data_IF_860631446250
#
_entry.id   IF_860631446250
#
_cell.length_a   1.000
_cell.length_b   1.000
_cell.length_c   1.000
_cell.angle_alpha   90.00
_cell.angle_beta   90.00
_cell.angle_gamma   90.00
#
_symmetry.space_group_name_H-M   'P 1'
#
loop_
_entity.id
_entity.type
_entity.pdbx_description
1 polymer ?
#
# COMPACT_ATOMS: atom_id res chain seq x y z
N UNK A 1 27.07 -13.62 -22.11
CA UNK A 1 26.70 -14.22 -20.27
C UNK A 1 25.32 -13.31 -20.42
N UNK A 2 24.26 -13.80 -20.36
CA UNK A 2 22.71 -12.96 -19.88
C UNK A 2 22.72 -13.20 -18.52
N UNK A 3 23.29 -12.48 -16.96
CA UNK A 3 22.68 -12.51 -15.93
C UNK A 3 21.63 -12.61 -15.61
N UNK A 4 21.04 -13.43 -14.28
CA UNK A 4 19.95 -13.49 -13.73
C UNK A 4 20.18 -13.55 -12.70
N UNK A 5 19.20 -12.77 -11.88
CA UNK A 5 19.14 -12.26 -10.53
C UNK A 5 20.88 -11.68 -9.72
N UNK A 6 20.97 -10.49 -10.27
CA UNK A 6 22.05 -9.46 -9.67
C UNK A 6 22.86 -10.33 -8.29
N UNK A 7 21.76 -10.33 -7.38
CA UNK A 7 22.37 -11.01 -6.22
C UNK A 7 22.17 -12.93 -5.51
N UNK A 8 20.43 -13.03 -6.37
CA UNK A 8 20.19 -13.88 -6.46
C UNK A 8 19.68 -14.99 -7.27
N UNK A 9 19.86 -15.65 -8.04
CA UNK A 9 19.31 -16.86 -9.00
C UNK A 9 18.82 -17.89 -8.21
N UNK A 10 17.32 -18.62 -8.40
CA UNK A 10 16.96 -19.27 -7.77
C UNK A 10 15.87 -20.38 -9.06
N UNK A 11 16.69 -21.88 -9.61
CA UNK A 11 16.12 -22.41 -10.42
C UNK A 11 15.38 -23.45 -9.93
N UNK A 12 14.42 -23.21 -9.05
CA UNK A 12 13.37 -24.45 -8.41
C UNK A 12 13.55 -24.95 -7.29
N UNK A 13 12.48 -25.14 -6.54
CA UNK A 13 12.42 -25.36 -5.09
C UNK A 13 11.65 -24.16 -4.23
N UNK A 14 11.94 -24.19 -2.75
CA UNK A 14 11.69 -23.30 -1.63
C UNK A 14 12.71 -22.20 -1.45
N UNK A 15 12.77 -20.82 -1.34
CA UNK A 15 13.50 -20.03 -0.47
C UNK A 15 12.85 -19.05 0.11
N UNK A 16 13.40 -18.75 1.19
CA UNK A 16 12.82 -17.76 2.17
C UNK A 16 14.01 -16.51 2.37
N UNK A 17 13.66 -15.54 2.15
CA UNK A 17 14.34 -14.10 2.20
C UNK A 17 13.80 -13.08 3.14
N UNK A 18 14.23 -13.22 4.30
CA UNK A 18 14.34 -12.30 5.50
C UNK A 18 15.11 -11.39 5.94
N UNK A 19 15.22 -10.05 6.26
CA UNK A 19 15.48 -9.49 7.23
C UNK A 19 17.00 -9.14 6.69
N UNK A 20 17.12 -8.97 5.22
CA UNK A 20 18.25 -8.25 3.56
C UNK A 20 17.94 -7.11 3.64
N UNK A 21 18.82 -6.64 3.21
CA UNK A 21 19.12 -5.07 1.84
C UNK A 21 19.91 -5.49 0.17
N UNK A 22 18.97 -5.64 -0.39
CA UNK A 22 19.18 -5.61 -1.99
C UNK A 22 19.47 -4.15 -2.46
N UNK A 23 20.91 -3.86 -2.74
CA UNK A 23 21.56 -2.74 -3.08
C UNK A 23 22.16 -2.55 -4.00
N UNK A 24 21.11 -1.38 -5.00
CA UNK A 24 22.47 -1.34 -6.53
C UNK A 24 22.73 -3.16 -7.23
N UNK A 25 21.94 -3.87 -7.14
CA UNK A 25 21.91 -4.99 -8.11
C UNK A 25 21.44 -4.49 -10.02
N UNK A 26 22.43 -5.38 -10.41
CA UNK A 26 21.91 -5.05 -11.87
C UNK A 26 22.18 -7.16 -12.50
N UNK A 27 20.98 -6.95 -13.31
CA UNK A 27 20.95 -8.24 -13.90
C UNK A 27 20.24 -8.02 -15.52
N UNK A 28 19.96 -9.11 -16.32
CA UNK A 28 19.12 -8.56 -17.35
C UNK A 28 17.55 -9.74 -16.95
N UNK A 29 17.46 -9.90 -15.64
CA UNK A 29 16.17 -10.22 -15.68
C UNK A 29 16.21 -10.58 -13.70
N UNK A 30 15.48 -9.76 -13.51
CA UNK A 30 15.44 -9.79 -11.86
C UNK A 30 16.54 -9.13 -11.40
N UNK A 31 16.74 -7.42 -11.53
CA UNK A 31 17.87 -6.96 -10.78
C UNK A 31 18.93 -7.49 -10.15
N UNK A 32 17.73 -8.07 -8.55
CA UNK A 32 18.33 -8.19 -7.25
C UNK A 32 17.98 -9.93 -7.63
N UNK A 33 16.30 -10.37 -7.44
CA UNK A 33 16.24 -11.30 -7.76
C UNK A 33 15.55 -12.21 -8.45
N UNK A 34 16.04 -13.71 -9.39
CA UNK A 34 15.56 -14.20 -10.23
C UNK A 34 14.79 -15.49 -9.77
N UNK A 35 13.76 -15.94 -9.66
CA UNK A 35 13.45 -17.14 -8.84
C UNK A 35 12.37 -17.39 -10.65
N UNK A 36 13.17 -19.15 -10.69
CA UNK A 36 12.22 -19.97 -11.94
C UNK A 36 11.49 -21.30 -11.12
N UNK A 37 10.16 -21.68 -11.73
CA UNK A 37 9.87 -22.75 -11.74
C UNK A 37 10.00 -23.25 -9.91
N UNK A 38 10.27 -21.92 -8.56
CA UNK A 38 10.28 -21.55 -7.60
C UNK A 38 9.46 -21.38 -6.42
N UNK A 39 9.15 -21.42 -5.32
CA UNK A 39 8.33 -20.65 -4.39
C UNK A 39 8.99 -19.88 -3.43
N UNK A 40 8.98 -17.98 -3.91
CA UNK A 40 9.73 -17.10 -3.10
C UNK A 40 8.97 -16.40 -2.23
N UNK A 41 9.32 -16.98 -0.93
CA UNK A 41 9.02 -15.78 -0.06
C UNK A 41 10.32 -14.48 0.87
N UNK A 42 9.68 -13.39 0.52
CA UNK A 42 10.34 -12.15 0.72
C UNK A 42 9.75 -11.25 2.41
N UNK A 43 10.79 -11.12 3.07
CA UNK A 43 9.99 -10.96 4.49
C UNK A 43 10.71 -9.98 5.07
N UNK A 44 10.41 -8.84 5.44
CA UNK A 44 11.34 -7.56 6.72
C UNK A 44 12.37 -7.11 5.48
N UNK A 45 12.32 -7.02 4.05
CA UNK A 45 13.28 -6.90 3.05
C UNK A 45 13.50 -5.83 2.87
N UNK A 46 14.58 -4.85 2.36
CA UNK A 46 14.95 -3.70 1.48
C UNK A 46 15.80 -4.06 0.18
N UNK A 47 14.60 -3.32 -0.64
CA UNK A 47 14.98 -3.30 -2.06
C UNK A 47 15.77 -1.49 -2.82
N UNK A 48 16.84 -1.47 -2.96
CA UNK A 48 16.90 0.25 -3.30
C UNK A 48 18.17 -0.13 -4.45
N UNK A 49 17.80 0.82 -5.67
CA UNK A 49 18.29 0.89 -6.50
C UNK A 49 18.75 -0.06 -7.24
N UNK A 50 17.91 -1.51 -7.17
CA UNK A 50 18.26 -2.47 -8.44
C UNK A 50 17.53 -2.23 -9.60
N UNK A 51 18.31 -2.79 -10.56
CA UNK A 51 18.10 -2.39 -12.13
C UNK A 51 18.17 -3.31 -13.04
N UNK A 52 17.40 -3.23 -14.24
CA UNK A 52 17.88 -4.65 -15.03
C UNK A 52 18.84 -3.56 -15.93
N UNK A 53 20.30 -4.27 -16.53
CA UNK A 53 21.04 -4.20 -17.19
C UNK A 53 21.25 -4.37 -18.67
N UNK A 54 19.62 -5.18 -19.16
CA UNK A 54 19.13 -5.94 -20.29
C UNK A 54 18.48 -6.56 -20.63
N UNK A 55 18.07 -7.34 -21.39
CA UNK A 55 16.92 -8.21 -21.49
C UNK A 55 15.41 -8.08 -22.08
N UNK A 56 14.88 -8.89 -21.86
CA UNK A 56 13.18 -9.01 -22.44
C UNK A 56 12.53 -9.91 -21.36
N UNK A 57 13.32 -10.13 -19.85
CA UNK A 57 12.50 -10.96 -18.71
C UNK A 57 12.16 -10.07 -17.90
N UNK A 58 12.43 -8.96 -17.64
CA UNK A 58 11.57 -8.11 -16.58
C UNK A 58 11.96 -8.25 -15.50
N UNK A 59 11.30 -7.77 -14.36
CA UNK A 59 11.70 -7.71 -13.01
C UNK A 59 12.96 -6.52 -12.51
N UNK A 60 12.28 -5.52 -12.49
CA UNK A 60 13.60 -4.35 -12.18
C UNK A 60 14.35 -4.80 -10.89
N UNK A 61 13.48 -5.24 -9.77
CA UNK A 61 14.25 -5.87 -8.52
C UNK A 61 14.07 -7.20 -8.58
N UNK A 62 13.02 -7.89 -8.76
CA UNK A 62 12.43 -9.38 -8.50
C UNK A 62 12.00 -9.36 -9.67
N UNK A 63 12.06 -10.65 -10.19
CA UNK A 63 11.79 -11.61 -11.20
C UNK A 63 11.06 -13.15 -10.62
N UNK A 64 9.97 -13.11 -10.74
CA UNK A 64 9.51 -14.25 -10.45
C UNK A 64 8.78 -15.37 -12.13
N UNK A 65 8.94 -16.42 -12.81
CA UNK A 65 8.56 -16.73 -13.91
C UNK A 65 8.33 -18.26 -13.16
N UNK A 66 7.02 -18.95 -12.97
CA UNK A 66 6.62 -19.97 -12.99
C UNK A 66 6.41 -20.34 -11.49
N UNK A 67 5.85 -20.57 -10.49
CA UNK A 67 5.67 -20.62 -8.79
C UNK A 67 4.87 -19.60 -8.05
N UNK A 68 5.17 -19.38 -6.92
CA UNK A 68 4.91 -18.29 -6.46
C UNK A 68 5.49 -17.26 -5.40
N UNK A 69 5.23 -16.04 -5.38
CA UNK A 69 5.58 -15.45 -5.07
C UNK A 69 4.89 -14.81 -3.50
N UNK A 70 5.58 -14.56 -2.25
CA UNK A 70 4.85 -14.02 -1.13
C UNK A 70 5.82 -13.00 -0.83
N UNK A 71 5.32 -11.54 -0.55
CA UNK A 71 5.93 -10.40 0.16
C UNK A 71 5.54 -9.59 1.12
N UNK A 72 6.11 -9.50 2.49
CA UNK A 72 5.52 -9.34 3.49
C UNK A 72 6.49 -7.96 3.98
N UNK A 73 5.70 -6.63 4.85
CA UNK A 73 6.81 -5.58 5.34
C UNK A 73 7.83 -5.90 4.54
N UNK A 74 8.27 -5.71 3.47
CA UNK A 74 9.23 -5.26 2.43
C UNK A 74 8.91 -3.46 1.91
N UNK A 75 10.24 -3.04 1.56
CA UNK A 75 10.07 -1.75 0.78
C UNK A 75 11.39 -1.99 -0.29
N UNK A 76 10.35 -1.32 -1.39
CA UNK A 76 11.08 -1.31 -2.62
C UNK A 76 11.22 0.37 -2.90
N UNK A 77 12.71 1.01 -3.00
CA UNK A 77 12.63 1.94 -3.05
C UNK A 77 14.06 2.52 -4.40
N UNK A 78 13.32 3.30 -5.41
CA UNK A 78 13.98 4.06 -6.51
C UNK A 78 15.28 2.45 -7.05
N UNK A 79 14.41 1.60 -7.26
CA UNK A 79 14.52 0.53 -8.10
C UNK A 79 14.11 0.86 -9.55
N UNK A 80 14.53 0.30 -10.51
CA UNK A 80 14.40 0.75 -12.02
C UNK A 80 15.45 1.57 -12.37
N UNK A 81 15.45 2.62 -11.61
CA UNK A 81 16.59 3.69 -11.93
C UNK A 81 17.73 3.37 -12.90
N UNK A 82 17.81 4.02 -13.77
CA UNK A 82 18.51 3.58 -15.42
C UNK A 82 18.45 2.13 -16.11
N UNK A 83 17.56 1.22 -15.73
CA UNK A 83 16.93 0.35 -16.25
C UNK A 83 17.24 0.36 -17.92
N UNK A 84 17.54 -0.93 -18.49
CA UNK A 84 17.79 -0.77 -19.84
C UNK A 84 17.38 -2.29 -20.43
N UNK A 85 16.18 -2.29 -20.60
CA UNK A 85 15.28 -3.80 -20.68
C UNK A 85 13.82 -3.66 -21.03
N UNK A 86 13.55 -4.49 -20.51
CA UNK A 86 11.50 -4.72 -20.66
C UNK A 86 11.14 -5.15 -19.25
N UNK A 87 10.17 -4.40 -18.65
CA UNK A 87 9.93 -4.75 -17.39
C UNK A 87 8.25 -4.89 -17.62
N UNK A 88 7.40 -5.45 -16.66
CA UNK A 88 6.26 -5.39 -16.30
C UNK A 88 5.68 -4.58 -14.91
N UNK A 89 7.41 -4.67 -14.03
CA UNK A 89 6.51 -3.83 -12.73
C UNK A 89 8.39 -4.36 -12.51
N UNK A 90 8.51 -3.40 -11.08
CA UNK A 90 9.76 -3.15 -9.90
C UNK A 90 9.89 -4.82 -9.39
N UNK A 91 8.50 -5.36 -8.66
CA UNK A 91 8.52 -6.70 -8.66
C UNK A 91 7.66 -7.17 -9.87
N UNK A 92 8.17 -7.98 -10.60
CA UNK A 92 7.32 -9.15 -11.55
C UNK A 92 6.93 -10.08 -11.56
N UNK A 93 5.89 -10.70 -11.84
CA UNK A 93 5.51 -11.95 -11.58
C UNK A 93 4.77 -12.98 -12.77
N UNK A 94 5.38 -13.52 -13.34
CA UNK A 94 4.66 -14.62 -14.74
C UNK A 94 4.56 -15.79 -14.54
N UNK A 95 3.50 -16.38 -14.81
CA UNK A 95 2.81 -17.12 -15.12
C UNK A 95 2.54 -17.73 -13.11
N UNK A 96 2.78 -16.68 -11.74
CA UNK A 96 3.13 -16.95 -10.99
C UNK A 96 2.42 -16.49 -10.23
N UNK A 97 1.54 -16.73 -8.81
CA UNK A 97 1.02 -15.66 -8.40
C UNK A 97 1.66 -15.11 -6.95
N UNK A 98 1.16 -13.36 -7.20
CA UNK A 98 1.78 -13.00 -6.12
C UNK A 98 0.95 -12.60 -4.92
N UNK A 99 1.40 -12.26 -3.83
CA UNK A 99 1.06 -12.08 -3.13
C UNK A 99 1.90 -10.86 -2.20
N UNK A 100 1.42 -9.63 -1.54
CA UNK A 100 2.16 -8.83 -1.21
C UNK A 100 0.96 -8.27 0.34
N UNK A 101 1.97 -7.48 1.47
CA UNK A 101 1.05 -7.62 2.33
C UNK A 101 2.21 -6.35 2.98
N UNK A 102 2.00 -5.04 3.43
CA UNK A 102 2.31 -4.13 4.25
C UNK A 102 3.50 -3.67 3.60
N UNK A 103 3.75 -3.79 2.11
CA UNK A 103 4.62 -3.50 1.09
C UNK A 103 4.36 -1.94 1.01
N UNK A 104 6.29 -1.22 0.79
CA UNK A 104 6.16 0.23 0.07
C UNK A 104 6.55 0.07 -0.77
N UNK A 105 6.00 0.18 -2.37
CA UNK A 105 6.87 0.97 -3.47
C UNK A 105 6.86 2.37 -3.43
N UNK A 106 7.92 3.23 -3.32
CA UNK A 106 7.99 4.42 -3.77
C UNK A 106 8.84 4.44 -4.31
N UNK A 107 9.13 5.81 -5.64
CA UNK A 107 10.19 6.11 -6.12
C UNK A 107 10.64 5.56 -7.40
N UNK A 108 9.94 4.36 -7.54
CA UNK A 108 11.03 3.04 -8.36
C UNK A 108 10.55 3.69 -9.88
N UNK A 109 11.56 3.24 -10.79
CA UNK A 109 10.94 3.67 -12.26
C UNK A 109 10.49 2.05 -12.70
N UNK A 110 9.54 2.24 -13.75
CA UNK A 110 9.18 0.78 -14.32
C UNK A 110 9.03 1.18 -15.76
N UNK A 111 9.39 0.14 -16.42
CA UNK A 111 9.00 0.92 -17.92
C UNK A 111 7.41 0.71 -18.33
N UNK A 112 6.47 -0.23 -18.07
CA UNK A 112 5.26 -0.34 -17.86
C UNK A 112 4.62 0.15 -16.11
N UNK A 113 5.58 -0.35 -15.18
CA UNK A 113 4.88 -0.02 -13.63
C UNK A 113 6.09 0.39 -12.62
N UNK A 114 6.12 0.98 -12.12
CA UNK A 114 6.97 1.34 -11.02
C UNK A 114 6.34 0.43 -10.04
N UNK A 115 5.57 -0.36 -9.94
CA UNK A 115 5.45 -1.18 -8.49
C UNK A 115 5.35 -2.43 -8.98
N UNK A 116 4.29 -2.75 -9.31
CA UNK A 116 3.96 -4.12 -9.38
C UNK A 116 3.60 -4.62 -10.59
N UNK A 117 4.59 -5.89 -10.96
CA UNK A 117 4.32 -6.41 -12.24
C UNK A 117 3.45 -7.83 -12.79
N UNK A 118 2.10 -8.18 -13.13
CA UNK A 118 1.57 -9.41 -13.10
C UNK A 118 1.06 -9.72 -14.75
N UNK A 119 1.47 -11.29 -14.87
CA UNK A 119 1.63 -11.50 -16.57
C UNK A 119 1.16 -13.20 -16.30
N UNK A 120 -0.49 -13.42 -16.95
CA UNK A 120 -0.82 -14.80 -16.82
C UNK A 120 -0.95 -15.70 -15.55
N UNK A 121 -1.66 -14.53 -13.93
CA UNK A 121 -1.69 -14.60 -13.38
C UNK A 121 -2.58 -14.64 -12.46
N UNK A 122 -2.67 -14.23 -11.06
CA UNK A 122 -3.51 -14.16 -10.22
C UNK A 122 -2.30 -13.21 -8.99
N UNK A 123 -3.15 -12.33 -8.88
CA UNK A 123 -2.37 -11.57 -7.60
C UNK A 123 -2.95 -10.84 -6.57
N UNK A 124 -2.49 -10.23 -5.28
CA UNK A 124 -3.33 -9.34 -4.35
C UNK A 124 -2.30 -8.66 -4.00
N UNK A 125 -2.74 -7.56 -3.39
CA UNK A 125 -1.97 -6.15 -2.43
C UNK A 125 -2.52 -6.17 -1.60
N UNK A 126 -2.21 -6.25 -0.18
CA UNK A 126 -2.84 -5.65 0.93
C UNK A 126 -2.02 -4.36 1.49
N UNK A 127 -2.84 -3.86 2.21
CA UNK A 127 -2.19 -2.95 3.13
C UNK A 127 -0.83 -2.50 2.53
N UNK A 128 -0.98 -2.24 1.17
CA UNK A 128 0.50 -2.04 -0.10
C UNK A 128 0.17 0.19 0.03
N UNK A 129 1.10 0.62 0.01
CA UNK A 129 1.81 1.97 -0.48
C UNK A 129 2.53 1.77 -1.38
N UNK A 130 1.84 2.74 -2.60
CA UNK A 130 2.14 3.44 -3.82
C UNK A 130 3.23 4.37 -4.37
N UNK A 131 3.81 4.63 -4.07
CA UNK A 131 3.96 6.05 -4.19
C UNK A 131 5.05 7.19 -5.42
N UNK A 132 4.61 7.73 -5.24
CA UNK A 132 5.85 8.93 -6.75
C UNK A 132 6.51 7.67 -7.52
N UNK A 133 5.79 6.43 -7.98
CA UNK A 133 6.37 5.66 -8.97
C UNK A 133 6.31 6.11 -10.34
N UNK A 134 7.09 5.77 -11.20
CA UNK A 134 6.65 6.45 -12.55
C UNK A 134 6.14 5.52 -13.66
N UNK A 135 5.43 6.02 -14.00
CA UNK A 135 3.87 4.98 -14.98
C UNK A 135 3.32 4.68 -13.80
N UNK A 136 2.97 3.44 -14.04
CA UNK A 136 1.55 2.88 -14.01
C UNK A 136 2.00 2.11 -12.02
N UNK A 137 1.04 2.30 -10.87
CA UNK A 137 1.71 1.37 -9.88
C UNK A 137 1.68 -0.01 -10.13
N UNK A 138 0.78 -0.56 -10.72
CA UNK A 138 0.63 -1.51 -11.13
C UNK A 138 0.43 -2.17 -12.74
N UNK A 139 0.93 -3.19 -13.18
CA UNK A 139 0.35 -3.84 -14.44
C UNK A 139 -0.43 -5.27 -14.65
N UNK A 140 -1.05 -5.74 -15.20
CA UNK A 140 -1.72 -6.64 -15.55
C UNK A 140 -1.76 -6.89 -16.84
N UNK A 141 -1.60 -8.15 -17.25
CA UNK A 141 -1.81 -8.63 -18.88
C UNK A 141 -1.83 -10.21 -18.57
N UNK A 142 -3.77 -10.32 -19.23
CA UNK A 142 -4.26 -11.48 -18.47
C UNK A 142 -3.85 -11.91 -17.35
N UNK A 143 -4.40 -11.01 -16.36
CA UNK A 143 -4.18 -11.55 -14.80
C UNK A 143 -5.14 -10.83 -14.01
N UNK A 144 -5.50 -11.56 -12.74
CA UNK A 144 -6.71 -11.34 -11.85
C UNK A 144 -5.87 -10.59 -11.08
N UNK A 145 -6.31 -9.04 -10.39
CA UNK A 145 -5.86 -8.27 -9.09
C UNK A 145 -6.74 -8.26 -8.51
N UNK A 146 -6.13 -8.38 -7.30
CA UNK A 146 -7.24 -7.55 -5.97
C UNK A 146 -6.45 -7.02 -5.03
N UNK A 147 -6.99 -5.56 -4.45
CA UNK A 147 -6.32 -4.59 -4.07
C UNK A 147 -7.28 -4.43 -3.11
N UNK A 148 -6.47 -4.28 -1.93
CA UNK A 148 -7.27 -4.54 -0.62
C UNK A 148 -6.41 -3.42 0.73
N UNK A 149 -7.24 -2.43 1.42
CA UNK A 149 -6.75 -1.50 1.74
C UNK A 149 -5.07 -0.54 1.42
N UNK A 150 -5.22 -0.45 0.23
CA UNK A 150 -3.90 0.01 -0.73
C UNK A 150 -3.55 1.99 -0.95
N UNK A 151 -3.07 2.06 -0.83
CA UNK A 151 -2.77 3.37 -0.83
C UNK A 151 -2.03 3.84 -2.55
N UNK A 152 -2.53 4.11 -3.48
CA UNK A 152 -1.97 4.77 -4.25
C UNK A 152 -1.85 6.36 -4.59
N UNK A 153 -0.39 7.32 -4.50
CA UNK A 153 -0.57 8.65 -4.49
C UNK A 153 0.38 8.17 -5.11
N UNK A 154 0.74 9.88 -5.94
CA UNK A 154 1.45 10.37 -6.82
C UNK A 154 2.29 10.14 -8.07
N UNK A 155 1.97 8.53 -8.49
CA UNK A 155 2.23 7.74 -9.50
C UNK A 155 2.14 8.37 -10.62
N UNK A 156 2.68 8.10 -12.01
CA UNK A 156 2.40 8.45 -13.12
C UNK A 156 3.80 9.64 -13.36
N UNK A 157 4.60 9.76 -12.64
CA UNK A 157 5.66 10.73 -13.42
C UNK A 157 5.68 12.26 -13.73
N UNK A 158 6.16 11.74 -14.81
CA UNK A 158 5.90 13.27 -16.06
C UNK A 158 4.41 12.92 -16.36
N UNK A 159 3.80 12.07 -16.43
CA UNK A 159 2.86 11.95 -17.46
C UNK A 159 1.58 12.00 -16.82
N UNK A 160 0.15 12.95 -17.15
CA UNK A 160 -0.87 13.23 -16.10
C UNK A 160 -1.70 12.07 -16.46
N UNK A 161 -1.77 11.50 -16.97
CA UNK A 161 -2.74 10.64 -17.12
C UNK A 161 -2.51 9.02 -17.16
N UNK A 162 -1.84 8.33 -16.33
CA UNK A 162 -1.28 7.39 -15.79
C UNK A 162 -1.06 7.47 -14.41
N UNK A 163 -1.86 6.38 -13.73
CA UNK A 163 -2.26 6.59 -12.42
C UNK A 163 -2.38 5.56 -11.49
N UNK A 164 -2.51 4.71 -11.74
CA UNK A 164 -2.80 3.32 -10.39
C UNK A 164 -1.99 1.67 -11.23
N UNK A 165 -3.70 1.63 -12.08
CA UNK A 165 -3.38 0.46 -12.27
C UNK A 165 -3.51 0.15 -14.09
N UNK A 166 -2.69 -0.03 -14.71
CA UNK A 166 -2.58 -0.36 -16.35
C UNK A 166 -3.21 -1.90 -16.37
N UNK A 167 -4.29 -2.99 -17.04
CA UNK A 167 -4.43 -3.90 -16.76
C UNK A 167 -5.12 -4.46 -18.37
N UNK A 168 -4.60 -5.26 -18.94
CA UNK A 168 -4.98 -5.69 -20.09
C UNK A 168 -5.56 -7.25 -20.30
N UNK A 169 -6.68 -7.69 -20.32
CA UNK A 169 -7.35 -8.61 -20.12
C UNK A 169 -7.60 -9.22 -19.05
N UNK A 170 -8.00 -9.85 -18.41
CA UNK A 170 -8.28 -10.07 -16.55
C UNK A 170 -9.46 -9.52 -15.87
N UNK A 171 -9.26 -9.29 -14.74
CA UNK A 171 -10.26 -8.14 -13.52
C UNK A 171 -9.14 -7.86 -13.06
N UNK A 172 -9.85 -6.69 -12.19
CA UNK A 172 -9.49 -5.95 -11.27
C UNK A 172 -10.39 -6.15 -10.19
N UNK A 173 -10.27 -5.86 -8.93
CA UNK A 173 -11.04 -6.02 -7.62
C UNK A 173 -10.37 -4.54 -6.66
N UNK A 174 -11.16 -3.86 -6.29
CA UNK A 174 -10.46 -3.21 -5.31
C UNK A 174 -11.73 -2.74 -3.84
N UNK A 175 -11.04 -3.03 -2.44
CA UNK A 175 -11.32 -2.83 -1.53
C UNK A 175 -10.91 -1.56 -0.48
N UNK A 176 -11.16 -0.92 -0.21
CA UNK A 176 -10.94 0.18 0.92
C UNK A 176 -9.46 1.08 0.00
N UNK A 177 -8.87 0.88 -0.77
CA UNK A 177 -8.30 1.23 -1.52
C UNK A 177 -8.59 3.32 -1.97
N UNK A 178 -7.13 3.66 -1.46
CA UNK A 178 -7.38 5.19 -2.22
C UNK A 178 -6.64 5.59 -2.93
N UNK A 179 -6.82 6.33 -4.00
CA UNK A 179 -6.62 6.92 -5.22
C UNK A 179 -6.21 8.16 -5.38
N UNK A 180 -5.21 9.01 -4.84
CA UNK A 180 -4.73 10.22 -4.59
C UNK A 180 -4.19 10.81 -5.75
N UNK A 181 -4.39 11.85 -6.08
CA UNK A 181 -4.31 12.66 -7.75
C UNK A 181 -3.61 11.50 -8.67
N UNK A 182 -4.93 10.35 -8.97
CA UNK A 182 -4.36 9.68 -10.07
C UNK A 182 -5.24 9.33 -10.91
N UNK A 183 -5.02 9.26 -12.12
CA UNK A 183 -5.62 8.45 -13.36
C UNK A 183 -5.99 7.07 -13.57
N UNK A 184 -7.13 6.16 -13.65
CA UNK A 184 -7.13 5.16 -13.58
C UNK A 184 -7.16 5.04 -15.52
N UNK A 185 -6.03 4.72 -15.57
CA UNK A 185 -5.77 4.68 -17.17
C UNK A 185 -6.45 2.70 -18.03
N UNK A 186 -7.91 3.28 -18.15
CA UNK A 186 -7.98 1.71 -18.84
C UNK A 186 -8.13 2.01 -20.10
N UNK A 187 -7.47 1.21 -20.90
CA UNK A 187 -7.31 1.03 -22.46
C UNK A 187 -8.38 0.46 -23.36
N UNK A 188 -9.43 -0.53 -22.06
CA UNK A 188 -10.69 -0.98 -22.68
C UNK A 188 -12.07 0.14 -22.83
N UNK A 189 -13.09 -0.57 -23.29
CA UNK A 189 -14.36 0.13 -22.54
C UNK A 189 -14.86 0.46 -21.47
N UNK A 190 -14.66 1.55 -20.61
CA UNK A 190 -14.71 1.87 -19.58
C UNK A 190 -15.95 0.69 -19.19
N UNK A 191 -15.58 -0.08 -18.55
CA UNK A 191 -16.74 -1.09 -17.41
C UNK A 191 -15.88 -0.28 -16.28
N UNK A 192 -16.13 0.58 -15.20
CA UNK A 192 -15.87 0.34 -14.19
C UNK A 192 -15.71 -1.03 -13.70
N UNK A 193 -14.19 -1.57 -12.87
CA UNK A 193 -14.01 -2.85 -12.96
C UNK A 193 -15.62 -3.17 -11.90
N UNK A 194 -15.46 -4.37 -12.10
CA UNK A 194 -17.05 -4.93 -12.29
C UNK A 194 -17.30 -5.19 -10.77
N UNK A 195 -16.76 -4.65 -9.90
CA UNK A 195 -16.85 -4.72 -8.12
C UNK A 195 -16.38 -3.67 -7.84
N UNK A 196 -15.85 -2.55 -8.10
CA UNK A 196 -15.92 -1.00 -7.36
C UNK A 196 -16.52 -1.20 -6.22
N UNK A 197 -15.53 -1.94 -5.30
CA UNK A 197 -16.61 -1.98 -3.38
C UNK A 197 -15.53 -1.39 -2.83
N UNK A 198 -15.78 0.17 -2.61
CA UNK A 198 -15.02 1.62 -1.27
C UNK A 198 -13.97 1.88 -2.11
N UNK A 199 -13.98 2.32 -2.89
CA UNK A 199 -12.62 3.07 -3.37
C UNK A 199 -13.17 4.65 -3.48
N UNK A 200 -11.87 5.13 -3.00
CA UNK A 200 -11.75 6.67 -2.61
C UNK A 200 -11.02 6.82 -3.73
N UNK A 201 -11.20 8.19 -4.46
CA UNK A 201 -11.11 8.84 -5.39
C UNK A 201 -10.80 10.66 -5.20
N UNK A 202 -9.36 10.70 -5.26
CA UNK A 202 -9.21 12.44 -4.76
C UNK A 202 -9.75 13.17 -3.78
N UNK A 203 -9.57 12.23 -2.36
CA UNK A 203 -9.90 12.68 -0.89
C UNK A 203 -8.99 11.57 0.14
N UNK A 204 -8.37 12.09 1.12
CA UNK A 204 -8.22 12.90 2.07
C UNK A 204 -6.71 13.50 1.57
N UNK A 205 -6.11 14.58 2.64
CA UNK A 205 -5.20 15.04 3.13
C UNK A 205 -3.94 14.31 3.42
N UNK A 206 -3.33 14.13 2.17
CA UNK A 206 -1.35 13.49 2.20
C UNK A 206 -0.72 14.08 3.40
N UNK A 207 -0.18 13.25 4.08
CA UNK A 207 0.39 13.56 5.46
C UNK A 207 1.63 13.48 5.00
N UNK A 208 3.05 13.78 5.34
CA UNK A 208 4.69 13.29 5.30
C UNK A 208 4.71 12.52 6.70
N UNK A 209 5.12 11.25 6.84
CA UNK A 209 5.11 10.52 7.93
C UNK A 209 6.61 10.42 7.80
N UNK A 210 7.91 10.18 8.19
CA UNK A 210 9.14 10.34 8.05
C UNK A 210 9.93 10.30 6.79
N UNK A 211 8.99 11.43 6.26
CA UNK A 211 9.37 11.47 4.51
C UNK A 211 8.94 10.38 3.51
N UNK A 212 7.67 9.94 4.11
CA UNK A 212 6.77 8.92 3.69
C UNK A 212 5.11 9.19 3.84
N UNK A 213 5.05 9.69 2.15
CA UNK A 213 3.32 10.30 1.90
C UNK A 213 2.45 8.94 2.64
N UNK A 214 2.02 9.35 3.74
CA UNK A 214 0.44 8.56 4.23
C UNK A 214 -0.98 9.25 4.02
N UNK A 215 -1.89 8.42 4.83
CA UNK A 215 -3.39 9.24 4.71
C UNK A 215 -3.52 9.82 5.95
N UNK A 216 -4.10 11.18 6.18
CA UNK A 216 -4.77 11.58 7.38
C UNK A 216 -5.69 10.76 7.40
N UNK A 217 -5.99 10.36 9.25
CA UNK A 217 -6.61 9.63 9.36
C UNK A 217 -8.23 10.21 9.04
N UNK A 218 -9.19 9.38 8.74
CA UNK A 218 -10.82 10.09 8.67
C UNK A 218 -11.58 9.63 9.04
N UNK A 219 -13.01 9.87 9.09
CA UNK A 219 -14.16 8.68 9.43
C UNK A 219 -14.88 7.53 7.91
N UNK A 220 -14.31 8.58 6.99
CA UNK A 220 -14.53 7.96 5.91
C UNK A 220 -13.45 7.04 5.17
N UNK A 221 -12.21 7.07 5.50
CA UNK A 221 -11.29 6.23 5.36
C UNK A 221 -11.31 5.01 6.88
N UNK A 222 -11.95 4.69 7.76
CA UNK A 222 -11.87 3.92 8.78
C UNK A 222 -13.69 3.09 7.79
N UNK A 223 -14.41 3.87 7.53
CA UNK A 223 -15.65 2.99 7.42
C UNK A 223 -15.33 2.37 5.55
N UNK A 224 -14.32 3.10 4.63
CA UNK A 224 -14.25 1.96 3.15
C UNK A 224 -12.92 1.16 4.15
N UNK A 225 -12.02 0.88 5.19
CA UNK A 225 -11.51 0.36 5.23
C UNK A 225 -11.50 -1.22 5.63
N UNK A 226 -12.39 -1.01 6.58
CA UNK A 226 -13.19 -1.41 7.46
C UNK A 226 -14.23 -2.68 6.74
N UNK A 227 -14.61 -2.11 5.46
CA UNK A 227 -15.64 -2.84 4.94
C UNK A 227 -15.03 -4.02 4.51
N UNK A 228 -13.45 -3.66 3.72
CA UNK A 228 -12.45 -4.40 2.75
C UNK A 228 -12.07 -5.13 3.38
N UNK A 229 -11.64 -5.35 4.79
CA UNK A 229 -11.24 -6.44 5.44
C UNK A 229 -12.15 -7.04 5.81
N UNK A 230 -13.38 -7.46 5.56
CA UNK A 230 -14.55 -8.25 6.02
C UNK A 230 -13.97 -9.19 4.57
N UNK A 231 -13.65 -8.61 3.27
CA UNK A 231 -13.20 -9.37 2.01
C UNK A 231 -11.98 -10.16 2.50
N UNK A 232 -11.00 -10.48 3.36
CA UNK A 232 -10.27 -10.52 3.85
C UNK A 232 -10.24 -12.52 4.22
N UNK A 233 -11.49 -12.90 4.07
CA UNK A 233 -11.42 -14.34 4.50
C UNK A 233 -10.58 -15.34 4.75
N UNK A 234 -9.08 -15.54 4.15
CA UNK A 234 -8.10 -16.55 4.25
C UNK A 234 -6.94 -15.69 4.61
N UNK A 235 -7.07 -14.59 5.28
CA UNK A 235 -5.80 -13.83 5.18
C UNK A 235 -5.34 -13.20 6.85
N UNK A 236 -4.56 -13.10 7.69
CA UNK A 236 -4.55 -12.17 8.73
C UNK A 236 -4.13 -11.06 8.69
N UNK A 237 -5.38 -9.48 8.57
CA UNK A 237 -4.08 -8.41 8.42
C UNK A 237 -3.42 -7.82 9.35
N UNK A 238 -2.38 -7.23 8.75
CA UNK A 238 -1.07 -6.77 9.63
C UNK A 238 -1.25 -6.28 10.97
N UNK A 239 -0.48 -6.47 11.70
CA UNK A 239 -1.04 -5.62 13.01
C UNK A 239 -0.45 -4.72 13.04
N UNK A 240 0.92 -4.24 12.31
CA UNK A 240 1.91 -3.88 12.59
C UNK A 240 2.40 -2.64 10.69
N UNK A 241 2.32 -1.47 10.75
CA UNK A 241 3.32 -0.98 9.43
C UNK A 241 4.51 -1.20 9.40
N UNK A 242 4.71 -0.69 8.03
CA UNK A 242 5.89 -1.14 7.77
C UNK A 242 7.37 -0.82 8.77
N UNK A 243 6.95 -0.02 9.81
CA UNK A 243 8.06 0.18 10.80
C UNK A 243 7.79 -0.42 11.73
N UNK A 244 7.06 -0.92 11.82
CA UNK A 244 6.80 -1.83 13.41
C UNK A 244 5.76 -1.26 13.97
N UNK A 245 4.81 0.14 13.80
CA UNK A 245 4.41 0.50 14.67
C UNK A 245 2.74 -0.45 14.37
N UNK A 246 2.27 -0.40 15.74
CA UNK A 246 0.99 -1.07 15.83
C UNK A 246 0.02 0.23 15.03
N UNK A 247 -0.82 -0.84 14.24
CA UNK A 247 -1.95 0.35 13.63
C UNK A 247 -2.92 0.12 14.37
N UNK A 248 -2.91 1.28 14.39
CA UNK A 248 -4.24 2.21 15.92
C UNK A 248 -5.18 1.86 15.40
N UNK A 249 -5.89 1.47 14.48
CA UNK A 249 -7.00 1.56 14.09
C UNK A 249 -6.86 -0.49 12.50
N UNK A 250 -7.86 -1.19 13.22
CA UNK A 250 -7.37 -2.60 12.09
C UNK A 250 -8.39 -2.12 10.68
N UNK A 251 -7.88 -0.96 9.96
CA UNK A 251 -8.61 -0.42 8.94
C UNK A 251 -7.65 0.88 8.67
N UNK A 252 -6.56 0.92 8.46
CA UNK A 252 -5.86 2.11 7.91
C UNK A 252 -5.35 1.56 6.65
N UNK A 253 -5.33 2.52 5.53
CA UNK A 253 -5.00 2.68 4.19
C UNK A 253 -3.37 2.64 3.85
N UNK A 254 -3.02 1.82 3.03
CA UNK A 254 -1.39 1.07 2.48
C UNK A 254 -0.53 1.05 4.08
N UNK A 255 0.45 1.06 4.05
CA UNK A 255 1.37 0.73 3.99
C UNK A 255 1.92 1.13 5.83
N UNK A 256 2.10 2.86 5.91
CA UNK A 256 2.82 3.32 6.54
C UNK A 256 1.68 4.12 7.43
N UNK A 257 1.91 3.79 8.46
CA UNK A 257 0.55 4.67 9.46
C UNK A 257 1.28 5.65 10.10
N UNK A 258 0.20 6.68 10.72
CA UNK A 258 0.67 7.65 11.17
C UNK A 258 -0.09 7.52 12.81
N UNK A 259 0.63 7.84 13.63
CA UNK A 259 0.21 7.64 15.26
C UNK A 259 -1.28 8.06 15.29
N UNK A 260 -2.55 7.68 15.79
CA UNK A 260 -3.30 8.81 15.77
C UNK A 260 -2.79 9.53 17.11
N UNK A 261 -3.51 10.67 16.63
CA UNK A 261 -3.17 11.86 17.45
C UNK A 261 -1.36 12.69 16.98
N UNK A 262 -0.95 12.54 15.34
CA UNK A 262 -0.16 13.35 14.90
C UNK A 262 -0.89 13.84 13.72
N UNK A 263 -2.32 14.09 13.34
CA UNK A 263 -2.76 15.38 12.77
C UNK A 263 -2.06 16.45 13.70
N UNK A 264 -1.88 17.20 12.87
CA UNK A 264 -1.76 18.71 13.32
C UNK A 264 -2.86 19.33 13.81
N UNK A 265 -4.25 18.87 14.21
CA UNK A 265 -5.06 19.55 14.70
C UNK A 265 -4.76 19.34 16.20
N UNK A 266 -4.56 20.73 16.51
CA UNK A 266 -3.90 21.44 17.84
C UNK A 266 -5.12 21.30 19.43
N UNK A 267 -6.56 20.78 18.86
CA UNK A 267 -7.41 20.55 19.38
C UNK A 267 -7.76 18.60 19.98
N UNK A 268 -7.19 18.31 20.50
CA UNK A 268 -7.85 16.76 20.38
C UNK A 268 -9.23 16.59 20.61
N UNK A 269 -9.81 16.98 21.11
CA UNK A 269 -11.34 17.34 21.70
C UNK A 269 -12.58 17.80 20.83
N UNK A 270 -12.12 18.20 19.46
CA UNK A 270 -12.73 18.25 18.15
C UNK A 270 -12.76 16.92 17.69
N UNK A 271 -14.41 16.05 17.83
CA UNK A 271 -15.01 15.13 18.13
C UNK A 271 -15.33 14.85 16.45
N UNK A 272 -15.90 16.45 16.25
CA UNK A 272 -16.90 16.52 14.46
C UNK A 272 -15.98 16.96 13.55
N UNK A 273 -14.82 17.53 13.72
CA UNK A 273 -13.86 18.62 12.90
C UNK A 273 -14.22 19.40 12.20
N UNK A 274 -14.86 20.07 12.93
CA UNK A 274 -15.61 21.15 12.63
C UNK A 274 -14.62 22.89 13.49
N UNK A 275 -13.53 22.65 14.02
CA UNK A 275 -12.84 23.25 13.98
C UNK A 275 -13.32 24.71 15.25
N UNK A 276 -14.31 23.94 16.27
CA UNK A 276 -15.03 24.22 17.53
C UNK A 276 -15.01 23.37 18.54
N UNK A 277 -14.69 23.17 19.84
CA UNK A 277 -14.71 21.74 20.68
C UNK A 277 -16.13 22.73 21.69
N UNK A 278 -17.33 22.04 21.25
CA UNK A 278 -18.59 22.89 21.38
C UNK A 278 -19.42 21.56 21.85
N UNK A 279 -20.87 21.55 22.40
CA UNK A 279 -21.72 21.33 22.82
C UNK A 279 -22.07 19.83 22.06
N UNK A 280 -21.69 19.75 20.56
CA UNK A 280 -21.86 18.82 19.10
C UNK A 280 -20.50 18.24 19.65
N UNK A 281 -19.37 18.07 20.20
CA UNK A 281 -18.41 17.48 20.46
C UNK A 281 -19.05 16.39 21.56
N UNK A 282 -19.42 17.63 22.40
CA UNK A 282 -19.71 16.77 23.92
C UNK A 282 -20.75 15.51 23.71
N UNK A 283 -21.71 15.97 22.90
CA UNK A 283 -22.86 14.91 22.91
C UNK A 283 -22.25 13.83 21.65
N UNK A 284 -21.27 13.82 21.26
CA UNK A 284 -20.85 12.82 20.26
C UNK A 284 -19.81 11.65 21.12
N UNK A 285 -19.04 12.30 22.40
CA UNK A 285 -18.56 11.85 23.80
C UNK A 285 -19.48 10.80 24.43
N UNK A 286 -20.40 11.79 24.83
CA UNK A 286 -21.78 11.12 25.30
C UNK A 286 -22.53 9.94 24.87
N UNK A 287 -22.71 10.11 23.79
CA UNK A 287 -23.44 9.43 22.70
C UNK A 287 -22.41 7.37 22.82
N UNK A 288 -21.35 7.84 22.84
CA UNK A 288 -20.14 6.74 22.47
C UNK A 288 -20.17 6.34 24.37
N UNK A 289 -20.30 6.95 25.54
CA UNK A 289 -20.45 6.21 27.16
C UNK A 289 -20.00 5.29 26.82
N UNK A 290 -18.96 4.62 27.42
CA UNK A 290 -18.89 3.53 27.89
C UNK A 290 -18.67 2.32 27.11
N UNK A 291 -18.51 2.63 25.67
CA UNK A 291 -17.86 1.80 24.42
C UNK A 291 -16.22 1.47 24.97
N UNK A 292 -16.63 0.27 24.81
CA UNK A 292 -15.22 -0.38 24.93
C UNK A 292 -13.97 -0.39 23.91
N UNK A 293 -14.61 0.31 23.11
CA UNK A 293 -13.21 0.05 21.62
C UNK A 293 -11.84 0.97 21.70
N UNK A 294 -10.76 0.26 22.38
CA UNK A 294 -9.66 0.46 21.96
C UNK A 294 -9.40 1.82 21.35
N UNK A 295 -10.24 1.86 20.20
CA UNK A 295 -10.10 2.37 19.25
C UNK A 295 -11.15 3.54 18.49
N UNK A 296 -12.13 3.69 19.34
CA UNK A 296 -12.86 4.93 18.81
C UNK A 296 -12.42 6.22 19.26
N UNK A 297 -12.64 6.68 18.05
CA UNK A 297 -12.57 8.87 17.82
C UNK A 297 -12.67 9.30 19.27
N UNK A 298 -13.44 9.01 19.91
CA UNK A 298 -13.71 9.54 21.00
C UNK A 298 -12.90 9.30 22.40
N UNK A 299 -12.23 8.09 21.98
CA UNK A 299 -11.52 7.16 23.75
C UNK A 299 -9.90 7.58 22.92
N UNK A 300 -9.57 8.49 23.74
CA UNK A 300 -7.77 9.79 23.43
C UNK A 300 -6.95 9.47 24.17
N UNK A 301 -7.31 8.21 25.46
CA UNK A 301 -6.34 7.65 26.12
C UNK A 301 -5.19 6.47 25.54
N UNK A 302 -6.99 6.05 25.08
CA UNK A 302 -6.50 4.32 24.30
C UNK A 302 -6.58 3.62 25.56
N UNK A 303 -7.14 3.63 26.85
CA UNK A 303 -7.61 2.88 27.39
C UNK A 303 -8.27 1.93 27.46
N UNK A 304 -9.42 1.90 26.25
CA UNK A 304 -10.30 1.35 25.79
C UNK A 304 -11.91 1.44 26.49
N UNK A 305 -11.89 2.61 26.89
CA UNK A 305 -12.87 3.32 27.64
C UNK A 305 -13.42 4.71 27.27
N UNK A 306 -14.05 4.74 26.88
CA UNK A 306 -14.69 6.37 26.97
C UNK A 306 -15.44 6.71 28.10
N UNK A 307 -14.62 7.37 28.93
CA UNK A 307 -15.01 7.75 30.08
C UNK A 307 -14.92 9.62 30.59
N UNK A 308 -14.13 9.15 31.84
CA UNK A 308 -13.95 10.83 32.33
C UNK A 308 -12.88 11.40 32.00
N UNK A 309 -11.66 10.55 31.72
CA UNK A 309 -10.64 11.11 30.95
C UNK A 309 -10.76 11.90 29.72
N UNK A 310 -11.48 11.48 28.78
CA UNK A 310 -12.18 11.95 27.35
C UNK A 310 -12.90 13.07 27.82
N UNK A 311 -13.69 13.12 28.48
CA UNK A 311 -14.79 13.82 29.21
C UNK A 311 -13.58 15.56 29.80
N UNK A 312 -12.84 15.20 30.56
CA UNK A 312 -11.83 16.13 31.22
C UNK A 312 -11.10 16.98 30.18
N UNK A 313 -10.70 15.92 29.26
CA UNK A 313 -9.89 16.65 28.25
C UNK A 313 -10.76 17.31 27.20
N UNK A 314 -12.04 17.07 27.02
CA UNK A 314 -13.09 18.07 26.44
C UNK A 314 -13.68 19.65 26.87
N UNK A 315 -14.21 19.17 27.96
CA UNK A 315 -14.07 20.20 28.40
C UNK A 315 -12.73 21.03 29.19
N UNK A 316 -11.22 20.88 28.97
CA UNK A 316 -10.52 21.83 29.02
C UNK A 316 -10.04 22.56 28.00
N UNK A 317 -10.39 21.99 27.02
CA UNK A 317 -10.00 22.64 25.78
C UNK A 317 -11.31 22.99 24.74
N UNK A 318 -12.46 23.52 25.53
CA UNK A 318 -14.06 23.67 24.85
C UNK A 318 -13.71 25.26 24.33
N UNK A 319 -13.86 25.37 23.46
CA UNK A 319 -13.71 26.52 22.29
C UNK A 319 -13.52 26.35 21.04
N UNK A 320 -13.00 27.93 20.55
CA UNK A 320 -12.43 28.02 19.26
C UNK A 320 -11.13 26.57 19.11
N UNK A 321 -10.99 26.41 18.56
CA UNK A 321 -9.26 25.24 17.99
C UNK A 321 -8.63 26.53 17.14
N UNK A 322 -7.15 26.92 17.73
CA UNK A 322 -6.54 27.19 17.48
C UNK A 322 -6.12 27.39 16.17
#
# INVERSE_FOLDING_TARGET
>A
FTTKGGAIQIAGGQCHVSTCKFFDNESNAGGAIMANTADLTVSESHFEGNALSGGLEGGEAILIDYGSIEISSCSFIENGTNSSGYSSGVVESKNANLHAVNCLFQDNFGIQSGGLGLINASGSAVHCSFINNDYFSAFGYNANWKFLNCLFAENGGSESNIGAVLHTGGSIQYGGCVLQDQFMGDDGPVSTPQTVQNLMLDTPNLIDVDGRLSIADSNELRAIATTADMLYVQMTPPTVDIDGLSRPVNRMVGAVEHQVGADPNPCQADLNGDDLIDYQDLILLLNRWGVSDTYDPADRDLDGFIGLPELTMLLSEWGDCP
#
